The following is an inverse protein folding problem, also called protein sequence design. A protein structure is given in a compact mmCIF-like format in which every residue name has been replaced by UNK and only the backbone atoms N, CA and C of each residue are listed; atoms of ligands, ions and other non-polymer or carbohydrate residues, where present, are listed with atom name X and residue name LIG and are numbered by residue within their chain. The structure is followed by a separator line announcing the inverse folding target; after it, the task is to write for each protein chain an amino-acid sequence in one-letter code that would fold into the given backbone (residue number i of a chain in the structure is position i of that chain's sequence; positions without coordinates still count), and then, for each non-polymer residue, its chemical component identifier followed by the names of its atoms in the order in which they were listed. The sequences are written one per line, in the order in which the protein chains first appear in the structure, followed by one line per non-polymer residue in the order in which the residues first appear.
data_IF_843121617851
#
_entry.id   IF_843121617851
#
_cell.length_a   1.000
_cell.length_b   1.000
_cell.length_c   1.000
_cell.angle_alpha   90.00
_cell.angle_beta   90.00
_cell.angle_gamma   90.00
#
_symmetry.space_group_name_H-M   'P 1'
#
loop_
_entity.id
_entity.type
_entity.pdbx_description
1 polymer ?
#
# COMPACT_ATOMS: atom_id res chain seq x y z
N UNK A 1 7.16 -46.07 10.88
CA UNK A 1 6.00 -45.61 9.54
C UNK A 1 4.52 -45.69 10.53
N UNK A 2 4.04 -45.36 11.95
CA UNK A 2 3.32 -45.47 12.69
C UNK A 2 2.94 -44.00 13.95
N UNK A 3 4.56 -43.30 13.54
CA UNK A 3 4.67 -41.79 14.19
C UNK A 3 3.51 -40.69 13.73
N UNK A 4 2.87 -40.63 12.30
CA UNK A 4 2.17 -39.57 11.72
C UNK A 4 0.95 -39.85 12.35
N UNK A 5 -0.06 -40.69 12.32
CA UNK A 5 -0.94 -41.32 12.27
C UNK A 5 -1.40 -40.44 14.10
N UNK A 6 -0.80 -41.05 14.98
CA UNK A 6 -0.86 -40.59 16.13
C UNK A 6 -0.78 -38.70 16.57
N UNK A 7 -0.28 -37.89 16.35
CA UNK A 7 -0.19 -36.27 16.11
C UNK A 7 -1.49 -35.64 15.56
N UNK A 8 -2.27 -36.35 14.81
CA UNK A 8 -3.23 -35.61 14.62
C UNK A 8 -4.53 -35.97 15.33
N UNK A 9 -4.39 -36.90 16.49
CA UNK A 9 -5.71 -36.94 17.06
C UNK A 9 -5.09 -36.55 18.85
N UNK A 10 -3.75 -35.80 19.51
CA UNK A 10 -2.96 -35.15 20.42
C UNK A 10 -3.27 -33.99 20.63
N UNK A 11 -3.94 -33.58 19.55
CA UNK A 11 -4.83 -31.90 19.54
C UNK A 11 -5.82 -31.29 18.69
N UNK A 12 -6.53 -32.00 18.98
CA UNK A 12 -8.17 -31.71 18.07
C UNK A 12 -8.94 -30.28 18.66
N UNK A 13 -8.09 -29.38 19.32
CA UNK A 13 -8.23 -28.07 19.88
C UNK A 13 -7.67 -27.49 18.20
N UNK A 14 -6.44 -27.45 18.17
CA UNK A 14 -5.47 -27.04 17.27
C UNK A 14 -6.20 -27.57 15.81
N UNK A 15 -6.72 -28.41 15.54
CA UNK A 15 -7.36 -28.61 14.22
C UNK A 15 -8.35 -27.99 14.02
N UNK A 16 -8.97 -28.08 15.03
CA UNK A 16 -10.68 -27.04 14.83
C UNK A 16 -10.72 -26.02 15.03
N UNK A 17 -9.40 -25.25 15.65
CA UNK A 17 -9.20 -23.63 14.90
C UNK A 17 -9.08 -23.19 13.65
N UNK A 18 -8.14 -24.41 13.13
CA UNK A 18 -7.31 -24.39 11.95
C UNK A 18 -8.75 -24.33 10.98
N UNK A 19 -9.81 -24.86 10.71
CA UNK A 19 -10.94 -25.10 10.14
C UNK A 19 -11.61 -24.27 10.25
N UNK A 20 -11.79 -23.40 11.52
CA UNK A 20 -12.77 -22.14 12.07
C UNK A 20 -12.37 -20.93 11.05
N UNK A 21 -10.86 -20.83 11.35
CA UNK A 21 -10.61 -19.40 10.48
C UNK A 21 -10.57 -19.53 9.28
N UNK A 22 -10.20 -21.14 8.64
CA UNK A 22 -10.36 -20.96 7.11
C UNK A 22 -11.74 -21.06 6.49
N UNK A 23 -13.07 -21.30 7.27
CA UNK A 23 -14.25 -20.94 7.22
C UNK A 23 -14.72 -19.74 7.07
N UNK A 24 -14.39 -19.37 8.26
CA UNK A 24 -14.00 -17.44 8.03
C UNK A 24 -13.39 -16.93 7.11
N UNK A 25 -11.94 -16.97 7.03
CA UNK A 25 -11.75 -16.62 5.49
C UNK A 25 -12.28 -16.90 4.37
N UNK A 26 -12.80 -18.02 4.25
CA UNK A 26 -13.64 -18.32 3.14
C UNK A 26 -14.98 -17.43 2.87
N UNK A 27 -15.99 -17.53 4.30
CA UNK A 27 -17.31 -16.14 4.15
C UNK A 27 -16.60 -15.06 4.00
N UNK A 28 -15.64 -14.87 4.46
CA UNK A 28 -15.29 -13.03 4.06
C UNK A 28 -15.13 -12.84 2.48
N UNK A 29 -14.24 -13.62 2.24
CA UNK A 29 -14.10 -13.98 0.46
C UNK A 29 -15.31 -14.09 -0.21
N UNK A 30 -16.09 -14.86 0.24
CA UNK A 30 -17.50 -14.63 -0.74
C UNK A 30 -18.59 -13.59 -0.52
N UNK A 31 -17.99 -13.00 0.31
CA UNK A 31 -19.18 -11.95 1.19
C UNK A 31 -18.96 -10.69 0.16
N UNK A 32 -17.28 -10.25 0.15
CA UNK A 32 -16.36 -9.27 -0.79
C UNK A 32 -17.02 -9.79 -2.10
N UNK A 33 -16.73 -10.86 -2.72
CA UNK A 33 -17.60 -11.48 -4.13
C UNK A 33 -18.79 -11.01 -4.68
N UNK A 34 -19.71 -11.07 -3.32
CA UNK A 34 -21.10 -10.96 -3.86
C UNK A 34 -21.06 -9.51 -3.86
N UNK A 35 -20.76 -8.64 -2.53
CA UNK A 35 -20.61 -7.32 -2.64
C UNK A 35 -20.29 -6.16 -4.13
N UNK A 36 -18.81 -7.02 -4.33
CA UNK A 36 -18.79 -6.84 -5.71
C UNK A 36 -19.00 -6.84 -7.55
N UNK A 37 -19.98 -8.02 -6.89
CA UNK A 37 -20.65 -8.27 -7.81
C UNK A 37 -21.87 -7.08 -7.92
N UNK A 38 -22.48 -7.21 -6.67
CA UNK A 38 -23.74 -6.20 -6.88
C UNK A 38 -23.18 -4.56 -7.25
N UNK A 39 -21.83 -4.26 -6.58
CA UNK A 39 -21.16 -2.91 -7.34
C UNK A 39 -21.47 -3.08 -8.98
N UNK A 40 -20.60 -4.07 -9.62
CA UNK A 40 -20.61 -4.40 -11.19
C UNK A 40 -21.59 -3.84 -11.49
N UNK A 41 -22.96 -4.58 -10.75
CA UNK A 41 -24.68 -4.80 -11.51
C UNK A 41 -25.54 -3.41 -11.36
N UNK A 42 -24.90 -2.78 -10.46
CA UNK A 42 -26.12 -1.85 -9.45
C UNK A 42 -25.64 -0.42 -9.57
N UNK A 43 -23.97 0.04 -9.41
CA UNK A 43 -23.39 0.98 -8.50
C UNK A 43 -23.78 2.01 -10.27
N UNK A 44 -23.95 3.34 -9.73
CA UNK A 44 -24.26 4.53 -11.00
C UNK A 44 -23.04 4.92 -11.41
N UNK A 45 -23.10 4.84 -12.80
CA UNK A 45 -22.15 5.38 -13.79
C UNK A 45 -21.45 6.46 -13.33
N UNK A 46 -20.02 6.07 -12.94
CA UNK A 46 -19.51 7.62 -13.04
C UNK A 46 -18.66 8.30 -13.93
N UNK A 47 -18.72 9.35 -13.90
CA UNK A 47 -17.74 10.15 -15.15
C UNK A 47 -16.27 9.63 -15.88
N UNK A 48 -15.81 8.57 -15.00
CA UNK A 48 -14.72 7.65 -15.58
C UNK A 48 -15.90 6.65 -16.40
N UNK A 49 -15.98 6.90 -18.28
CA UNK A 49 -16.46 6.15 -18.58
C UNK A 49 -15.48 4.92 -19.83
N UNK A 50 -13.97 5.18 -19.61
CA UNK A 50 -13.14 4.05 -20.49
C UNK A 50 -12.30 3.61 -19.38
N UNK A 51 -12.06 2.29 -19.69
CA UNK A 51 -12.08 1.53 -20.40
C UNK A 51 -13.52 0.85 -20.64
N UNK A 52 -14.15 0.61 -19.68
CA UNK A 52 -15.17 0.27 -19.57
C UNK A 52 -16.23 0.72 -18.08
N UNK A 53 -17.34 0.96 -18.47
CA UNK A 53 -17.90 1.62 -17.11
C UNK A 53 -18.12 0.20 -15.95
N UNK A 54 -17.79 -0.67 -16.27
CA UNK A 54 -17.73 -1.84 -15.01
C UNK A 54 -16.60 -1.74 -14.53
N UNK A 55 -15.77 -1.29 -15.31
CA UNK A 55 -14.14 -1.25 -14.95
C UNK A 55 -14.71 -0.52 -13.12
N UNK A 56 -15.13 0.88 -13.69
CA UNK A 56 -15.00 1.88 -12.65
C UNK A 56 -16.15 1.53 -11.49
N UNK A 57 -16.99 0.70 -11.92
CA UNK A 57 -17.93 0.15 -11.29
C UNK A 57 -17.45 -0.41 -9.83
N UNK A 58 -16.66 -1.46 -10.40
CA UNK A 58 -16.04 -2.51 -9.68
C UNK A 58 -15.06 -2.36 -8.76
N UNK A 59 -13.84 -0.67 -9.60
CA UNK A 59 -12.96 -0.02 -8.65
C UNK A 59 -13.84 0.88 -7.34
N UNK A 60 -14.78 1.22 -7.84
CA UNK A 60 -15.66 1.78 -6.52
C UNK A 60 -15.95 0.83 -5.68
N UNK A 61 -16.23 -0.19 -5.59
CA UNK A 61 -16.26 -1.45 -4.85
C UNK A 61 -15.19 -1.52 -3.80
N UNK A 62 -14.12 -2.05 -4.75
CA UNK A 62 -12.83 -2.21 -3.95
C UNK A 62 -12.38 -1.05 -3.17
N UNK A 63 -13.15 -0.04 -3.31
CA UNK A 63 -12.36 1.25 -2.80
C UNK A 63 -13.33 1.43 -1.43
N UNK A 64 -14.90 1.01 -1.44
CA UNK A 64 -15.68 0.51 -0.53
C UNK A 64 -14.89 -0.13 0.31
N UNK A 65 -14.54 -1.33 -0.05
CA UNK A 65 -14.01 -2.70 0.45
C UNK A 65 -13.29 -2.02 1.92
N UNK A 66 -12.00 -1.38 0.71
CA UNK A 66 -10.97 -1.12 1.23
C UNK A 66 -11.09 0.03 2.45
N UNK A 67 -11.94 1.24 2.19
CA UNK A 67 -11.81 2.28 3.20
C UNK A 67 -12.78 1.37 4.43
N UNK A 68 -13.68 0.64 4.12
CA UNK A 68 -14.49 -0.50 5.77
C UNK A 68 -13.25 -1.19 6.35
N UNK A 69 -12.08 -1.81 5.70
CA UNK A 69 -11.23 -2.49 6.04
C UNK A 69 -10.14 -1.28 7.08
N UNK A 70 -9.90 -0.56 6.50
CA UNK A 70 -9.29 0.75 6.74
C UNK A 70 -10.07 0.84 8.14
N UNK A 71 -11.13 1.85 8.05
CA UNK A 71 -11.63 2.29 9.34
C UNK A 71 -11.82 1.01 10.15
N UNK A 72 -12.10 -0.54 9.92
CA UNK A 72 -11.93 -1.65 11.43
C UNK A 72 -10.65 -1.75 11.62
N UNK A 73 -9.47 -1.17 10.88
CA UNK A 73 -7.89 -1.70 11.40
C UNK A 73 -7.43 -0.03 12.26
N UNK A 74 -8.45 1.06 11.92
CA UNK A 74 -7.75 2.32 12.40
C UNK A 74 -8.73 2.06 14.20
N UNK A 75 -9.51 1.04 14.64
CA UNK A 75 -9.96 0.59 16.02
C UNK A 75 -9.03 -0.31 16.61
N UNK A 76 -7.68 -1.01 15.85
CA UNK A 76 -7.03 -1.44 16.60
C UNK A 76 -5.79 -1.44 17.04
N UNK A 77 -5.54 -1.84 17.89
CA UNK A 77 -3.85 -1.58 18.59
C UNK A 77 -2.79 -1.73 17.75
N UNK A 78 -1.65 -1.21 17.40
CA UNK A 78 -0.92 -1.09 16.58
C UNK A 78 -0.26 -2.77 16.42
N UNK A 79 -0.39 -3.70 17.57
CA UNK A 79 0.37 -4.61 17.47
C UNK A 79 -0.93 -6.02 16.96
N UNK A 80 -2.26 -5.23 17.12
CA UNK A 80 -3.17 -6.08 16.70
C UNK A 80 -3.08 -6.26 15.04
N UNK A 81 -3.53 -5.16 15.25
CA UNK A 81 -3.86 -4.76 13.59
C UNK A 81 -2.88 -5.18 12.86
N UNK A 82 -1.31 -5.86 13.55
CA UNK A 82 -0.15 -6.45 12.49
C UNK A 82 -0.24 -7.67 12.93
N UNK A 83 -0.74 -8.28 13.42
CA UNK A 83 -1.08 -9.59 14.20
C UNK A 83 -2.46 -9.98 13.11
N UNK A 84 -3.32 -9.70 13.30
CA UNK A 84 -4.38 -9.37 11.97
C UNK A 84 -3.95 -9.84 10.49
N UNK A 85 -3.21 -8.74 10.13
CA UNK A 85 -2.60 -8.71 8.85
C UNK A 85 -2.15 -10.43 8.36
N UNK A 86 -1.82 -11.00 9.26
CA UNK A 86 -1.38 -12.28 9.19
C UNK A 86 -2.60 -13.55 8.43
N UNK A 87 -3.98 -13.05 8.95
CA UNK A 87 -5.06 -13.55 7.97
C UNK A 87 -5.17 -12.78 6.44
N UNK A 88 -4.59 -11.87 6.08
CA UNK A 88 -4.68 -12.30 4.87
C UNK A 88 -3.07 -12.68 4.12
N UNK A 89 -1.93 -12.54 4.69
CA UNK A 89 -0.39 -13.38 4.30
C UNK A 89 -0.06 -13.66 4.95
N UNK A 90 0.47 -14.95 5.37
CA UNK A 90 1.19 -15.56 6.67
C UNK A 90 2.59 -14.90 6.45
N UNK A 91 3.30 -14.33 5.49
CA UNK A 91 4.30 -13.49 6.10
C UNK A 91 4.71 -12.27 6.49
N UNK A 92 3.03 -11.69 6.59
CA UNK A 92 2.84 -10.47 7.33
C UNK A 92 2.84 -10.77 8.80
N UNK A 93 3.03 -9.63 9.63
CA UNK A 93 2.96 -9.45 11.25
C UNK A 93 4.10 -9.43 12.06
N UNK A 94 5.03 -8.93 10.96
CA UNK A 94 6.39 -8.70 11.71
C UNK A 94 6.88 -7.01 11.30
N UNK A 95 7.13 -6.57 12.12
CA UNK A 95 7.76 -5.46 12.46
C UNK A 95 8.85 -4.88 11.27
N UNK A 96 8.50 -4.13 10.23
CA UNK A 96 8.98 -3.62 9.36
C UNK A 96 10.16 -2.80 9.46
N UNK A 97 11.53 -2.52 8.92
CA UNK A 97 12.19 -1.57 9.45
C UNK A 97 12.14 -0.64 8.59
N UNK A 98 11.63 0.51 9.88
CA UNK A 98 11.86 1.57 9.49
C UNK A 98 13.28 2.42 8.74
N UNK A 99 13.14 2.50 7.45
CA UNK A 99 14.51 3.15 6.54
C UNK A 99 14.39 5.03 6.60
N UNK A 100 15.36 6.02 7.05
CA UNK A 100 15.62 7.38 6.88
C UNK A 100 16.03 7.30 5.49
N UNK A 101 15.36 7.98 4.88
CA UNK A 101 16.08 8.25 3.68
C UNK A 101 17.06 9.36 3.43
N UNK A 102 16.46 10.19 4.22
CA UNK A 102 17.49 11.89 4.53
C UNK A 102 18.97 11.94 5.41
N UNK A 103 18.86 10.52 5.76
CA UNK A 103 20.30 10.43 6.75
C UNK A 103 21.48 10.64 5.98
N UNK A 104 21.56 10.89 4.93
CA UNK A 104 22.94 11.19 3.58
C UNK A 104 22.05 11.93 2.61
N UNK A 105 22.21 13.10 2.46
CA UNK A 105 21.68 13.76 0.84
C UNK A 105 22.79 14.51 0.66
N UNK A 106 23.99 13.27 0.84
CA UNK A 106 25.15 13.93 -0.96
C UNK A 106 24.67 13.24 -1.60
N UNK A 107 23.99 14.23 -3.03
CA UNK A 107 24.50 13.54 -4.63
C UNK A 107 25.74 12.77 -5.01
N UNK A 108 26.75 13.07 -4.66
CA UNK A 108 27.91 12.73 -4.83
C UNK A 108 29.08 12.27 -3.78
N UNK A 109 29.36 11.03 -3.25
CA UNK A 109 30.25 10.19 -2.38
C UNK A 109 31.39 9.55 -3.03
N UNK A 110 32.08 9.97 -2.98
CA UNK A 110 33.24 9.75 -3.54
C UNK A 110 33.88 8.41 -2.70
N UNK A 111 34.42 8.71 -1.45
CA UNK A 111 34.83 7.69 -0.76
C UNK A 111 34.15 6.29 -0.87
N UNK A 112 32.98 6.54 -1.45
CA UNK A 112 32.32 5.02 -1.53
C UNK A 112 33.03 3.88 -2.58
N UNK A 113 33.39 3.07 -2.68
CA UNK A 113 33.72 2.00 -3.17
C UNK A 113 32.95 1.31 -4.33
N UNK A 114 31.57 1.42 -3.97
CA UNK A 114 30.65 0.42 -5.33
C UNK A 114 30.18 2.01 -6.15
N UNK A 115 29.94 2.68 -5.70
CA UNK A 115 29.06 3.87 -6.76
C UNK A 115 29.46 5.56 -5.40
N UNK A 116 29.82 6.06 -6.71
CA UNK A 116 29.85 7.54 -6.30
C UNK A 116 28.65 8.71 -6.49
N UNK A 117 27.66 7.78 -6.67
CA UNK A 117 25.96 7.94 -6.65
C UNK A 117 25.45 7.57 -5.84
N UNK A 118 25.72 6.30 -4.90
CA UNK A 118 25.06 5.34 -4.18
C UNK A 118 23.64 5.96 -3.90
N UNK A 119 23.26 7.33 -2.99
CA UNK A 119 22.43 7.38 -2.80
C UNK A 119 20.89 7.88 -3.55
N UNK A 120 21.99 8.66 -4.49
CA UNK A 120 20.80 8.57 -6.16
C UNK A 120 20.68 7.31 -6.33
N UNK A 121 21.14 6.40 -6.95
CA UNK A 121 21.49 4.98 -7.21
C UNK A 121 20.11 4.28 -6.14
N UNK A 122 19.81 4.39 -5.42
CA UNK A 122 19.26 3.59 -3.93
C UNK A 122 17.69 4.29 -3.96
N UNK A 123 17.76 5.10 -4.47
CA UNK A 123 16.66 6.06 -4.26
C UNK A 123 16.00 5.82 -5.73
N UNK A 124 16.45 6.06 -6.62
CA UNK A 124 15.94 5.57 -8.41
C UNK A 124 15.44 4.24 -8.18
N UNK A 125 16.09 3.37 -7.38
CA UNK A 125 15.20 1.79 -7.60
C UNK A 125 14.87 1.54 -6.47
N UNK A 126 14.48 2.44 -5.98
CA UNK A 126 13.13 1.94 -4.65
C UNK A 126 11.94 1.40 -4.95
N UNK A 127 10.60 1.21 -4.75
CA UNK A 127 9.95 1.02 -4.58
C UNK A 127 8.86 2.04 -4.48
N UNK A 128 8.97 3.24 -3.87
CA UNK A 128 8.25 4.33 -3.77
C UNK A 128 8.42 5.15 -5.48
N UNK A 129 8.99 5.21 -5.66
CA UNK A 129 9.23 5.82 -7.05
C UNK A 129 8.37 5.34 -8.11
N UNK A 130 8.10 3.89 -8.34
CA UNK A 130 6.98 3.33 -9.18
C UNK A 130 5.56 4.08 -8.82
N UNK A 131 5.60 3.84 -7.13
CA UNK A 131 4.60 4.45 -6.44
C UNK A 131 4.18 5.79 -6.85
N UNK A 132 4.82 6.63 -6.73
CA UNK A 132 4.63 7.53 -7.15
C UNK A 132 4.32 7.95 -8.84
N UNK A 133 4.85 7.36 -9.58
CA UNK A 133 4.55 7.19 -11.19
C UNK A 133 3.10 7.34 -11.36
N UNK A 134 2.62 5.61 -10.69
CA UNK A 134 1.75 4.90 -11.07
C UNK A 134 0.49 5.75 -10.17
N UNK A 135 1.07 6.65 -8.99
CA UNK A 135 0.22 7.14 -7.85
C UNK A 135 -0.38 8.46 -9.29
N UNK A 136 0.38 8.89 -9.44
CA UNK A 136 0.43 10.14 -10.36
C UNK A 136 -0.64 9.88 -11.56
N UNK A 137 -0.70 8.68 -12.23
CA UNK A 137 -1.03 8.61 -13.37
C UNK A 137 -2.75 8.24 -12.94
N UNK A 138 -3.35 7.54 -11.92
CA UNK A 138 -4.05 6.69 -11.15
C UNK A 138 -5.19 8.58 -10.52
N UNK A 139 -4.22 9.26 -10.10
CA UNK A 139 -4.51 10.83 -9.59
C UNK A 139 -5.19 11.30 -10.83
N UNK A 140 -4.09 11.52 -12.30
CA UNK A 140 -4.43 12.35 -13.18
C UNK A 140 -5.62 11.42 -13.93
N UNK A 141 -6.06 10.79 -14.11
CA UNK A 141 -7.12 9.97 -14.66
C UNK A 141 -8.37 10.36 -14.11
N UNK A 142 -8.20 10.68 -12.55
CA UNK A 142 -9.22 10.48 -11.83
C UNK A 142 -10.02 11.96 -11.56
N UNK A 143 -8.73 13.04 -11.73
CA UNK A 143 -9.22 14.77 -11.77
C UNK A 143 -9.14 15.52 -12.67
N UNK A 144 -8.25 14.65 -13.83
CA UNK A 144 -8.10 15.13 -14.87
C UNK A 144 -8.06 17.08 -14.91
N UNK A 145 -7.08 17.05 -14.31
CA UNK A 145 -7.25 18.35 -14.18
C UNK A 145 -5.46 18.88 -13.59
N UNK A 146 -4.41 19.12 -14.58
CA UNK A 146 -3.33 19.19 -14.32
C UNK A 146 -2.57 20.26 -13.38
N UNK A 147 -2.43 21.30 -13.33
CA UNK A 147 -2.79 22.11 -12.39
C UNK A 147 -2.96 21.96 -10.80
N UNK A 148 -4.64 21.61 -10.39
CA UNK A 148 -4.71 21.11 -10.12
C UNK A 148 -4.05 19.73 -8.84
N UNK A 149 -3.86 18.37 -9.65
CA UNK A 149 -3.25 17.37 -9.30
C UNK A 149 -1.75 18.10 -8.53
N UNK A 150 -1.01 18.76 -9.73
CA UNK A 150 0.36 19.74 -9.22
C UNK A 150 0.14 20.24 -7.98
N UNK A 151 -0.34 20.97 -7.66
CA UNK A 151 -1.11 21.27 -6.39
C UNK A 151 -1.25 20.43 -5.24
N UNK A 152 -1.52 19.43 -5.45
CA UNK A 152 -2.06 18.86 -4.64
C UNK A 152 -0.61 17.70 -4.31
N UNK A 153 0.29 17.01 -5.37
CA UNK A 153 1.05 16.70 -5.17
C UNK A 153 2.07 17.33 -4.41
N UNK A 154 2.42 18.61 -4.80
CA UNK A 154 3.43 19.58 -3.71
C UNK A 154 2.70 19.64 -2.59
N UNK A 155 1.71 19.02 -2.17
CA UNK A 155 0.83 19.21 -0.87
C UNK A 155 0.85 18.38 -0.04
N UNK A 156 0.88 17.02 -1.04
CA UNK A 156 1.45 15.51 -0.36
C UNK A 156 3.28 15.60 0.27
N UNK A 157 3.99 16.55 -0.47
CA UNK A 157 5.15 16.59 0.13
C UNK A 157 5.53 17.31 1.61
N UNK A 158 4.66 18.53 1.28
CA UNK A 158 4.73 19.03 2.43
C UNK A 158 3.94 18.49 3.72
N UNK A 159 3.09 17.26 3.64
CA UNK A 159 2.46 16.46 4.64
C UNK A 159 3.80 15.66 5.17
N UNK A 160 4.70 15.58 4.26
CA UNK A 160 5.47 14.11 4.63
C UNK A 160 7.00 15.18 5.22
N UNK A 161 7.15 16.29 4.83
CA UNK A 161 7.54 17.11 5.63
C UNK A 161 7.38 17.64 6.85
N UNK A 162 6.21 17.54 6.94
CA UNK A 162 5.67 18.18 7.88
C UNK A 162 5.42 16.74 9.25
N UNK A 163 5.12 15.34 9.04
CA UNK A 163 5.06 14.67 9.48
C UNK A 163 6.20 13.60 9.48
N UNK A 164 7.30 13.96 8.87
CA UNK A 164 8.73 13.63 8.97
C UNK A 164 9.21 13.01 10.57
N UNK A 165 8.36 14.06 11.95
CA UNK A 165 9.08 13.55 13.00
C UNK A 165 8.34 12.16 13.67
N UNK A 166 6.88 11.97 13.07
CA UNK A 166 6.15 10.62 13.82
C UNK A 166 6.76 9.58 12.51
N UNK A 167 6.87 9.69 11.64
CA UNK A 167 7.44 8.23 10.84
C UNK A 167 8.57 8.17 9.94
N UNK A 168 9.67 7.81 10.31
CA UNK A 168 10.93 8.40 9.47
C UNK A 168 11.49 7.81 8.26
N UNK A 169 10.45 7.35 7.55
CA UNK A 169 10.34 7.22 5.99
C UNK A 169 9.96 8.11 5.43
N UNK A 170 9.32 9.33 5.67
CA UNK A 170 9.17 10.20 5.60
C UNK A 170 9.88 11.58 5.07
N UNK A 171 11.59 10.97 6.10
CA UNK A 171 12.44 12.06 6.26
C UNK A 171 13.37 11.52 4.72
N UNK A 172 12.87 12.17 4.35
CA UNK A 172 13.61 12.14 3.12
C UNK A 172 14.68 13.40 2.18
N UNK A 173 15.02 13.59 0.82
CA UNK A 173 16.32 14.13 0.86
C UNK A 173 16.01 15.47 0.10
N UNK A 174 16.45 16.53 -0.01
CA UNK A 174 15.67 17.85 -0.53
C UNK A 174 15.38 17.89 -1.81
N UNK A 175 16.28 17.22 -2.68
CA UNK A 175 16.84 17.16 -4.22
C UNK A 175 14.93 15.93 -4.69
N UNK A 176 15.20 14.55 -3.43
CA UNK A 176 14.46 13.75 -3.64
C UNK A 176 12.54 14.30 -3.83
N UNK A 177 12.37 14.96 -2.52
CA UNK A 177 11.32 15.59 -2.31
C UNK A 177 10.76 16.32 -3.66
N UNK A 178 12.18 17.30 -4.05
CA UNK A 178 11.75 18.13 -4.67
C UNK A 178 11.84 18.00 -6.63
N UNK A 179 13.01 17.06 -6.43
CA UNK A 179 13.33 17.12 -7.96
C UNK A 179 12.70 16.19 -8.49
N UNK A 180 13.05 14.95 -7.87
CA UNK A 180 12.47 13.55 -7.88
C UNK A 180 10.64 13.67 -7.92
N UNK A 181 9.98 13.91 -7.01
CA UNK A 181 8.54 13.84 -6.70
C UNK A 181 8.12 14.89 -6.96
N UNK A 182 8.42 15.97 -6.89
CA UNK A 182 7.64 16.96 -7.79
C UNK A 182 7.82 17.36 -8.91
N UNK A 183 9.17 17.47 -9.59
CA UNK A 183 9.30 17.53 -10.85
C UNK A 183 9.40 16.75 -12.16
N UNK A 184 9.80 15.51 -11.53
CA UNK A 184 9.68 14.55 -12.19
C UNK A 184 8.75 13.29 -12.04
N UNK A 185 8.21 12.53 -11.21
CA UNK A 185 7.56 11.59 -10.87
C UNK A 185 6.01 12.13 -10.93
N UNK A 186 5.59 13.32 -10.72
CA UNK A 186 4.49 13.74 -10.20
C UNK A 186 4.59 15.31 -10.79
N UNK A 187 5.06 15.30 -12.25
CA UNK A 187 5.31 16.67 -13.01
C UNK A 187 5.00 16.12 -14.80
N UNK A 188 5.89 15.34 -15.51
CA UNK A 188 5.92 14.80 -15.87
C UNK A 188 5.32 13.21 -16.72
N UNK A 189 4.07 13.36 -16.64
CA UNK A 189 3.12 12.29 -17.39
C UNK A 189 1.95 12.65 -17.71
#
# INVERSE_FOLDING_TARGET
MFHSWASGALDPESNKSGDLVTSVKRGVWAMIAVFLTYCLLQAPSTVLIRPHPAVWRLVHGMAVVYLVALTFLLFQTRDDARQFMKFLHPDLGVELPERSYGADCRIYIPENPSSRFKNVYETLFDEFVLAHILGWWGKAILIRNQPLLWVLSTGFEFMELTFRHMLPNFNECWWDSIILDIFTCNWFV
#
